data_IF_015801677816
#
_entry.id   IF_015801677816
#
_cell.length_a   1.000
_cell.length_b   1.000
_cell.length_c   1.000
_cell.angle_alpha   90.00
_cell.angle_beta   90.00
_cell.angle_gamma   90.00
#
_symmetry.space_group_name_H-M   'P 1'
#
loop_
_entity.id
_entity.type
_entity.pdbx_description
1 polymer ?
#
# COMPACT_ATOMS: atom_id res chain seq x y z
N UNK A 1 23.10 1.00 -17.12
CA UNK A 1 22.87 1.50 -15.44
C UNK A 1 21.54 2.60 -14.86
N UNK A 2 21.34 3.33 -15.91
CA UNK A 2 20.14 3.70 -15.29
C UNK A 2 18.98 3.94 -15.85
N UNK A 3 18.95 2.84 -16.62
CA UNK A 3 17.46 2.26 -16.62
C UNK A 3 17.07 1.30 -15.13
N UNK A 4 18.32 0.43 -14.38
CA UNK A 4 17.91 -0.17 -13.73
C UNK A 4 17.82 0.78 -12.50
N UNK A 5 18.38 2.20 -11.99
CA UNK A 5 18.21 3.06 -11.20
C UNK A 5 16.37 3.68 -11.29
N UNK A 6 16.66 3.75 -12.79
CA UNK A 6 14.98 4.25 -12.79
C UNK A 6 14.10 2.81 -12.52
N UNK A 7 13.98 1.81 -12.85
CA UNK A 7 13.48 0.88 -12.48
C UNK A 7 12.77 0.56 -11.08
N UNK A 8 13.96 0.83 -10.52
CA UNK A 8 14.16 0.17 -8.89
C UNK A 8 12.99 1.85 -8.08
N UNK A 9 13.05 3.01 -9.14
CA UNK A 9 12.73 4.44 -8.61
C UNK A 9 11.11 4.44 -8.65
N UNK A 10 10.87 3.63 -10.22
CA UNK A 10 9.46 3.33 -10.42
C UNK A 10 8.60 2.20 -9.38
N UNK A 11 9.55 1.62 -9.15
CA UNK A 11 8.66 0.33 -8.23
C UNK A 11 8.48 0.98 -6.93
N UNK A 12 9.77 1.78 -6.09
CA UNK A 12 9.58 2.69 -4.85
C UNK A 12 8.05 3.54 -5.24
N UNK A 13 8.00 3.92 -6.15
CA UNK A 13 6.90 4.84 -6.86
C UNK A 13 5.21 4.12 -6.54
N UNK A 14 5.28 2.84 -7.60
CA UNK A 14 3.92 2.47 -7.27
C UNK A 14 3.91 1.66 -5.84
N UNK A 15 4.91 1.23 -5.54
CA UNK A 15 4.85 0.28 -4.30
C UNK A 15 4.50 1.63 -2.65
N UNK A 16 4.48 3.00 -3.32
CA UNK A 16 4.80 4.21 -2.29
C UNK A 16 5.70 3.65 -0.93
N UNK A 17 6.65 3.17 -1.72
CA UNK A 17 8.43 3.30 -0.77
C UNK A 17 8.94 4.48 -0.25
N UNK A 18 9.05 5.40 0.77
CA UNK A 18 9.44 6.23 0.62
C UNK A 18 10.87 6.48 0.36
N UNK A 19 11.41 7.33 -0.23
CA UNK A 19 12.77 7.34 -0.46
C UNK A 19 14.07 7.15 0.77
N UNK A 20 13.12 8.05 1.61
CA UNK A 20 14.13 7.74 2.98
C UNK A 20 14.06 6.33 4.14
N UNK A 21 13.53 5.50 2.89
CA UNK A 21 13.38 3.63 3.74
C UNK A 21 14.33 3.36 2.89
N UNK A 22 15.57 2.73 3.61
CA UNK A 22 16.07 1.44 3.37
C UNK A 22 15.69 0.34 2.90
N UNK A 23 15.84 -0.32 1.19
CA UNK A 23 15.31 -1.32 0.67
C UNK A 23 16.62 -2.57 0.27
N UNK A 24 15.89 -3.60 0.93
CA UNK A 24 16.83 -4.66 0.17
C UNK A 24 16.63 -4.98 -1.58
N UNK A 25 18.41 -5.27 -2.29
CA UNK A 25 17.81 -5.07 -3.45
C UNK A 25 18.09 -6.49 -4.06
N UNK A 26 17.49 -7.11 -4.69
CA UNK A 26 18.02 -8.84 -5.39
C UNK A 26 17.76 -8.52 -6.73
N UNK A 27 19.01 -8.88 -7.69
CA UNK A 27 19.02 -8.65 -9.03
C UNK A 27 19.22 -9.74 -9.19
N UNK A 28 18.19 -10.74 -9.96
CA UNK A 28 18.68 -11.83 -10.77
C UNK A 28 18.97 -11.98 -12.37
N UNK A 29 20.08 -12.45 -12.49
CA UNK A 29 20.84 -12.40 -13.62
C UNK A 29 22.48 -12.54 -13.76
N UNK A 30 22.69 -12.24 -14.91
CA UNK A 30 24.80 -12.46 -14.98
C UNK A 30 24.67 -11.07 -15.55
N UNK A 31 25.22 -9.78 -14.50
CA UNK A 31 25.72 -9.13 -15.03
C UNK A 31 26.86 -8.52 -14.11
N UNK A 32 28.26 -8.28 -15.05
CA UNK A 32 29.11 -7.88 -14.17
C UNK A 32 29.21 -6.51 -14.22
N UNK A 33 28.57 -5.85 -15.05
CA UNK A 33 28.16 -4.25 -14.58
C UNK A 33 27.56 -4.17 -13.50
N UNK A 34 26.79 -4.76 -12.81
CA UNK A 34 25.77 -4.38 -11.67
C UNK A 34 26.78 -4.56 -10.70
N UNK A 35 27.62 -5.55 -10.64
CA UNK A 35 28.77 -6.01 -9.22
C UNK A 35 29.43 -4.98 -9.74
N UNK A 36 30.29 -4.36 -10.53
CA UNK A 36 31.30 -3.75 -10.87
C UNK A 36 30.53 -1.86 -10.49
N UNK A 37 29.49 -1.79 -10.84
CA UNK A 37 28.77 -0.62 -10.25
C UNK A 37 27.52 -0.64 -9.03
N UNK A 38 27.53 -1.28 -7.83
CA UNK A 38 26.55 -1.29 -6.96
C UNK A 38 27.71 -0.26 -5.96
N UNK A 39 28.45 0.20 -5.99
CA UNK A 39 28.36 1.52 -5.04
C UNK A 39 27.75 2.75 -5.39
N UNK A 40 27.29 2.93 -7.07
CA UNK A 40 26.86 4.12 -7.83
C UNK A 40 24.72 3.20 -7.31
N UNK A 41 24.87 2.54 -7.12
CA UNK A 41 23.02 2.02 -7.11
C UNK A 41 22.92 2.38 -5.66
N UNK A 42 24.57 2.21 -4.38
CA UNK A 42 23.98 2.45 -3.12
C UNK A 42 24.19 3.91 -3.05
N UNK A 43 24.83 4.75 -3.64
CA UNK A 43 25.09 6.27 -3.50
C UNK A 43 23.56 7.24 -4.10
N UNK A 44 23.32 6.21 -4.98
CA UNK A 44 21.52 6.96 -5.76
C UNK A 44 20.19 6.44 -4.96
N UNK A 45 20.26 5.48 -4.20
CA UNK A 45 19.26 4.30 -3.52
C UNK A 45 19.94 4.27 -2.32
N UNK A 46 19.00 4.70 -1.34
CA UNK A 46 19.59 3.77 0.09
C UNK A 46 18.53 2.61 0.20
N UNK A 47 20.00 1.94 0.43
CA UNK A 47 19.28 0.07 -0.23
C UNK A 47 20.61 -0.54 1.47
N UNK A 48 19.54 -1.41 2.28
CA UNK A 48 19.98 -2.25 3.11
C UNK A 48 21.44 -2.92 3.02
N UNK A 49 20.79 -3.70 1.97
CA UNK A 49 21.25 -5.22 1.05
C UNK A 49 21.61 -5.26 -0.50
N UNK A 50 22.42 -5.46 -1.10
CA UNK A 50 22.44 -5.79 -2.72
C UNK A 50 23.24 -7.24 -2.75
N UNK A 51 21.88 -7.80 -3.36
CA UNK A 51 22.54 -9.59 -3.70
C UNK A 51 22.42 -9.28 -5.18
N UNK A 52 22.96 -9.89 -6.22
CA UNK A 52 23.04 -10.09 -7.21
C UNK A 52 23.10 -12.08 -7.12
N UNK A 53 22.67 -12.31 -8.31
CA UNK A 53 22.62 -13.86 -7.93
C UNK A 53 22.31 -14.23 -9.71
N UNK A 54 22.52 -15.77 -10.34
CA UNK A 54 21.80 -16.33 -10.92
C UNK A 54 20.38 -16.87 -10.96
N UNK A 55 19.92 -16.95 -9.42
CA UNK A 55 18.70 -17.43 -9.33
C UNK A 55 17.87 -17.18 -8.11
N UNK A 56 16.52 -16.89 -8.42
CA UNK A 56 15.73 -15.96 -7.39
C UNK A 56 15.86 -17.13 -6.28
N UNK A 57 16.27 -16.29 -4.95
CA UNK A 57 16.06 -16.83 -3.94
C UNK A 57 14.73 -16.52 -3.20
N UNK A 58 14.41 -17.60 -2.09
CA UNK A 58 12.88 -17.00 -1.58
C UNK A 58 12.81 -16.09 -1.00
N UNK A 59 11.93 -15.08 -1.42
CA UNK A 59 12.00 -13.61 -1.02
C UNK A 59 10.16 -14.08 -0.29
N UNK A 60 10.33 -13.37 0.47
CA UNK A 60 8.79 -12.37 0.89
C UNK A 60 7.64 -11.93 -0.53
N UNK A 61 6.70 -11.32 -0.12
CA UNK A 61 5.83 -10.98 -1.23
C UNK A 61 7.02 -9.76 -1.48
N UNK A 62 7.33 -9.92 -2.66
CA UNK A 62 8.46 -8.68 -2.91
C UNK A 62 7.87 -8.02 -4.62
N UNK A 63 8.31 -6.78 -4.64
CA UNK A 63 7.79 -6.32 -6.04
C UNK A 63 8.99 -6.35 -6.94
N UNK A 64 8.54 -6.48 -8.25
CA UNK A 64 9.23 -6.83 -9.32
C UNK A 64 9.92 -5.86 -10.57
N UNK A 65 10.52 -6.17 -11.17
CA UNK A 65 10.64 -5.03 -12.20
C UNK A 65 11.50 -5.81 -12.92
N UNK A 66 12.00 -5.34 -14.45
CA UNK A 66 12.81 -6.27 -15.58
C UNK A 66 13.77 -4.70 -16.22
N UNK A 67 14.90 -4.98 -16.66
CA UNK A 67 15.71 -4.55 -17.39
C UNK A 67 16.45 -5.35 -18.15
N UNK A 68 16.13 -5.77 -19.74
CA UNK A 68 16.28 -6.53 -20.44
C UNK A 68 16.90 -7.93 -19.56
N UNK A 69 17.68 -8.53 -19.48
CA UNK A 69 17.29 -10.06 -19.30
C UNK A 69 18.00 -10.02 -17.94
N UNK A 70 17.60 -9.04 -16.73
CA UNK A 70 17.33 -8.58 -15.35
C UNK A 70 16.34 -8.76 -14.81
N UNK A 71 16.20 -9.28 -13.55
CA UNK A 71 15.03 -9.54 -12.95
C UNK A 71 15.32 -8.43 -11.76
N UNK A 72 14.85 -7.78 -11.43
CA UNK A 72 14.66 -6.72 -10.21
C UNK A 72 13.64 -7.13 -9.05
N UNK A 73 14.39 -7.58 -7.72
CA UNK A 73 13.15 -8.26 -6.88
C UNK A 73 13.44 -7.39 -5.77
N UNK A 74 12.32 -6.67 -5.10
CA UNK A 74 12.65 -5.77 -3.87
C UNK A 74 11.51 -6.38 -2.94
N UNK A 75 12.08 -6.92 -1.98
CA UNK A 75 11.00 -7.50 -0.55
C UNK A 75 10.19 -6.19 -0.11
N UNK A 76 9.31 -5.82 -0.10
CA UNK A 76 8.66 -5.12 0.39
C UNK A 76 9.22 -5.64 2.04
N UNK A 77 9.18 -4.02 3.03
CA UNK A 77 9.16 -3.70 4.04
C UNK A 77 7.80 -4.63 5.09
N UNK A 78 8.03 -5.31 5.94
CA UNK A 78 6.91 -5.49 6.96
C UNK A 78 6.11 -4.60 7.68
N UNK A 79 7.18 -3.54 7.75
CA UNK A 79 6.61 -2.09 8.51
C UNK A 79 5.90 -1.28 7.58
N UNK A 80 6.01 -1.39 5.79
CA UNK A 80 5.15 -1.14 5.57
C UNK A 80 3.25 -1.29 4.93
N UNK A 81 3.83 -2.81 5.19
CA UNK A 81 2.41 -3.67 5.13
C UNK A 81 1.71 -3.80 6.36
N UNK A 82 2.36 -3.51 7.71
CA UNK A 82 1.88 -2.90 9.03
C UNK A 82 1.23 -1.55 9.12
N UNK A 83 2.24 -0.57 8.02
CA UNK A 83 1.88 0.63 8.19
C UNK A 83 0.56 0.67 7.08
N UNK A 84 0.36 0.08 6.44
CA UNK A 84 -0.98 0.32 5.39
C UNK A 84 -2.29 -0.69 5.85
N UNK A 85 -2.25 -1.42 6.77
CA UNK A 85 -2.99 -2.03 7.83
C UNK A 85 -2.93 -1.32 8.47
N UNK A 86 -2.29 -0.69 9.46
CA UNK A 86 -2.40 0.19 10.68
C UNK A 86 -3.52 1.49 10.30
N UNK A 87 -3.35 2.07 8.86
CA UNK A 87 -4.17 2.95 7.96
C UNK A 87 -4.97 2.72 7.86
N UNK A 88 -5.20 1.38 7.44
CA UNK A 88 -6.91 0.93 7.48
C UNK A 88 -7.86 0.90 8.12
N UNK A 89 -7.32 0.35 9.02
CA UNK A 89 -8.05 0.07 10.35
C UNK A 89 -8.25 1.52 11.26
N UNK A 90 -7.36 1.92 11.42
CA UNK A 90 -7.95 3.09 11.32
C UNK A 90 -9.28 4.58 11.08
N UNK A 91 -9.12 4.33 9.08
CA UNK A 91 -10.17 4.19 8.43
C UNK A 91 -11.31 3.27 8.62
N UNK A 92 -11.11 2.00 8.70
CA UNK A 92 -12.50 1.27 9.55
C UNK A 92 -12.96 2.12 10.92
N UNK A 93 -12.11 2.67 11.50
CA UNK A 93 -12.63 2.70 12.93
C UNK A 93 -13.20 4.04 13.11
N UNK A 94 -12.93 5.02 12.22
CA UNK A 94 -13.53 6.22 12.25
C UNK A 94 -15.01 6.13 10.91
N UNK A 95 -15.13 5.70 9.99
CA UNK A 95 -15.81 5.23 9.48
C UNK A 95 -17.09 4.06 10.10
N UNK A 96 -16.74 3.47 11.28
CA UNK A 96 -17.55 2.60 11.78
C UNK A 96 -18.49 3.45 13.12
N UNK A 97 -17.42 4.17 13.31
CA UNK A 97 -17.75 5.46 14.24
C UNK A 97 -18.86 6.45 14.03
N UNK A 98 -18.87 6.83 12.66
CA UNK A 98 -19.53 7.69 11.90
C UNK A 98 -21.03 7.18 11.74
N UNK A 99 -21.18 5.71 10.80
CA UNK A 99 -22.20 4.74 10.71
C UNK A 99 -22.72 4.66 11.73
N UNK A 100 -22.74 4.49 13.33
CA UNK A 100 -23.15 4.28 14.41
C UNK A 100 -23.61 5.54 14.79
N UNK A 101 -23.12 6.43 14.92
CA UNK A 101 -23.76 7.75 14.86
C UNK A 101 -25.07 7.92 13.98
N UNK A 102 -24.81 7.95 12.86
CA UNK A 102 -25.88 8.51 11.62
C UNK A 102 -26.95 7.27 11.67
N UNK A 103 -26.57 5.65 12.07
CA UNK A 103 -27.81 4.50 12.55
C UNK A 103 -28.72 5.31 13.70
N UNK A 104 -28.06 5.39 14.50
CA UNK A 104 -28.55 6.08 15.90
C UNK A 104 -29.32 7.07 15.97
N UNK A 105 -29.09 7.90 15.53
CA UNK A 105 -29.72 8.81 14.76
C UNK A 105 -30.73 8.62 13.57
N UNK A 106 -30.85 7.71 12.65
CA UNK A 106 -32.17 7.38 12.13
C UNK A 106 -33.21 6.04 12.31
N UNK A 107 -32.46 6.01 13.68
CA UNK A 107 -33.32 4.68 14.70
C UNK A 107 -33.91 5.59 15.35
N UNK A 108 -33.89 7.00 15.90
CA UNK A 108 -34.61 7.81 16.70
C UNK A 108 -35.79 8.44 16.16
N UNK A 109 -36.89 7.50 16.97
CA UNK A 109 -38.19 7.88 15.81
C UNK A 109 -39.28 9.56 15.87
N UNK A 110 -38.57 10.23 17.49
CA UNK A 110 -38.29 11.75 17.34
C UNK A 110 -37.15 12.40 16.43
N UNK A 111 -36.54 11.89 16.37
CA UNK A 111 -35.70 12.92 15.06
C UNK A 111 -36.34 12.37 14.00
N UNK A 112 -36.71 11.22 12.98
CA UNK A 112 -37.43 11.14 11.66
C UNK A 112 -38.97 12.07 12.09
N UNK A 113 -39.62 12.05 13.30
CA UNK A 113 -40.85 12.60 13.21
C UNK A 113 -40.63 14.36 13.01
N UNK A 114 -39.20 14.86 13.46
CA UNK A 114 -39.22 16.32 13.72
C UNK A 114 -38.33 16.99 12.44
N UNK A 115 -37.27 15.94 11.96
CA UNK A 115 -36.61 16.30 10.89
C UNK A 115 -36.92 16.46 9.22
N UNK A 116 -36.65 17.62 8.66
CA UNK A 116 -36.99 17.56 7.26
C UNK A 116 -36.67 16.55 6.38
N UNK A 117 -38.10 16.17 5.47
CA UNK A 117 -37.90 14.69 4.53
C UNK A 117 -36.35 14.73 3.47
N UNK A 118 -36.10 16.44 3.00
CA UNK A 118 -34.95 16.51 2.46
C UNK A 118 -33.38 15.69 3.43
N UNK A 119 -33.29 16.22 4.84
CA UNK A 119 -32.32 15.80 5.82
C UNK A 119 -32.53 14.27 6.09
N UNK A 120 -33.53 14.38 6.29
CA UNK A 120 -33.28 12.76 6.46
C UNK A 120 -32.73 11.83 5.05
N UNK A 121 -33.55 11.85 3.81
CA UNK A 121 -32.93 11.08 3.04
C UNK A 121 -31.33 11.40 2.87
N UNK A 122 -31.01 12.74 2.96
CA UNK A 122 -29.52 12.91 2.89
C UNK A 122 -28.61 12.41 4.13
N UNK A 123 -29.33 11.55 4.81
CA UNK A 123 -28.35 11.27 5.89
C UNK A 123 -28.97 9.94 5.81
N UNK A 124 -30.10 9.21 5.10
CA UNK A 124 -29.79 7.48 4.77
C UNK A 124 -29.00 7.46 3.54
N UNK A 125 -28.67 8.50 2.72
CA UNK A 125 -27.64 8.46 1.59
C UNK A 125 -26.32 8.63 2.01
N UNK A 126 -25.93 9.26 3.19
CA UNK A 126 -24.51 9.15 3.50
C UNK A 126 -24.45 7.87 4.02
N UNK A 127 -25.46 7.25 5.27
CA UNK A 127 -24.82 5.96 5.64
C UNK A 127 -24.50 5.25 5.09
N UNK A 128 -25.63 4.98 3.77
CA UNK A 128 -25.37 4.15 2.95
C UNK A 128 -23.97 4.30 1.90
N UNK A 129 -23.83 5.15 1.56
CA UNK A 129 -22.27 5.59 0.79
C UNK A 129 -21.15 5.33 1.96
N UNK A 130 -21.66 5.73 3.29
CA UNK A 130 -20.26 5.05 4.23
C UNK A 130 -20.14 3.44 4.45
N UNK A 131 -21.64 2.91 4.22
CA UNK A 131 -21.23 1.72 4.28
C UNK A 131 -20.51 0.80 3.53
N UNK A 132 -20.80 1.41 2.08
CA UNK A 132 -20.28 0.92 1.17
C UNK A 132 -18.56 1.24 1.01
N UNK A 133 -18.07 2.09 1.85
CA UNK A 133 -16.77 2.49 1.50
C UNK A 133 -16.08 1.75 2.73
N UNK A 134 -16.95 1.11 3.79
CA UNK A 134 -16.08 0.78 5.11
C UNK A 134 -16.52 -0.84 4.41
N UNK A 135 -17.33 -1.79 3.52
CA UNK A 135 -16.93 -2.82 2.91
C UNK A 135 -16.13 -2.92 2.20
N UNK A 136 -15.64 -1.71 1.43
CA UNK A 136 -14.61 -1.79 0.06
C UNK A 136 -13.13 -1.72 1.65
N UNK A 137 -12.99 -1.24 2.46
CA UNK A 137 -12.30 -1.39 3.34
C UNK A 137 -11.58 -2.40 3.76
N UNK A 138 -12.62 -3.49 4.51
CA UNK A 138 -13.16 -4.38 5.35
C UNK A 138 -12.31 -5.83 4.03
N UNK A 139 -12.83 -5.55 2.88
CA UNK A 139 -12.17 -6.57 1.72
C UNK A 139 -10.85 -6.38 1.42
N UNK A 140 -10.42 -5.06 1.68
CA UNK A 140 -9.03 -5.10 0.83
C UNK A 140 -7.98 -5.14 2.65
N UNK A 141 -8.76 -4.87 3.64
CA UNK A 141 -7.46 -5.68 5.13
C UNK A 141 -7.94 -7.15 4.78
N UNK A 142 -8.87 -8.11 4.60
CA UNK A 142 -9.01 -9.15 3.92
C UNK A 142 -7.88 -9.70 3.48
N UNK A 143 -7.75 -9.27 2.43
CA UNK A 143 -7.01 -9.67 0.83
C UNK A 143 -5.29 -9.70 1.01
N UNK A 144 -5.17 -8.70 2.59
CA UNK A 144 -3.90 -7.88 2.57
C UNK A 144 -3.32 -8.90 3.99
N UNK A 145 -4.15 -9.66 4.65
CA UNK A 145 -3.71 -11.23 5.23
C UNK A 145 -3.00 -12.34 4.19
#
# INVERSE_FOLDING_TARGET
MEQIIYTIRNIRGEMKIPPSMAIDLYIIGESDTVVKNKKIIEALIKTSKIEVTKSAPELPFSATGAVGDLKILIPLPKELAEKEMDRLEKGREKLSHQIGQLRNQLANEGFLANANPAFVEKQKQTLKSAEAELQAIMAKLDSTL
#
